data_IF_374509750898
#
_entry.id   IF_374509750898
#
_cell.length_a   1.000
_cell.length_b   1.000
_cell.length_c   1.000
_cell.angle_alpha   90.00
_cell.angle_beta   90.00
_cell.angle_gamma   90.00
#
_symmetry.space_group_name_H-M   'P 1'
#
loop_
_entity.id
_entity.type
_entity.pdbx_description
1 polymer ?
#
# COMPACT_ATOMS: atom_id res chain seq x y z
N UNK A 1 11.87 -7.48 51.77
CA UNK A 1 11.80 -8.03 50.50
C UNK A 1 11.13 -7.07 49.44
N UNK A 2 12.61 -6.87 48.59
CA UNK A 2 12.67 -5.99 47.75
C UNK A 2 12.37 -7.09 46.45
N UNK A 3 11.11 -6.94 45.89
CA UNK A 3 10.83 -6.96 44.57
C UNK A 3 11.76 -6.53 43.28
N UNK A 4 12.44 -7.13 42.53
CA UNK A 4 12.60 -6.23 41.65
C UNK A 4 11.54 -5.87 40.39
N UNK A 5 11.49 -5.03 39.95
CA UNK A 5 10.36 -4.58 38.65
C UNK A 5 11.33 -5.16 37.35
N UNK A 6 11.27 -6.23 36.97
CA UNK A 6 11.27 -6.64 35.75
C UNK A 6 10.75 -5.58 34.70
N UNK A 7 11.15 -4.58 33.93
CA UNK A 7 10.62 -3.79 33.06
C UNK A 7 9.96 -4.93 31.91
N UNK A 8 8.74 -4.79 32.00
CA UNK A 8 8.08 -5.86 30.29
C UNK A 8 8.81 -5.60 29.18
N UNK A 9 9.32 -7.03 28.65
CA UNK A 9 9.58 -6.52 27.12
C UNK A 9 8.55 -5.07 26.50
N UNK A 10 9.45 -4.23 26.09
CA UNK A 10 8.99 -3.60 24.68
C UNK A 10 8.62 -4.26 23.87
N UNK A 11 7.56 -4.62 23.29
CA UNK A 11 7.45 -5.16 22.41
C UNK A 11 7.52 -4.41 21.15
N UNK A 12 8.85 -4.77 20.51
CA UNK A 12 9.23 -4.02 19.35
C UNK A 12 8.34 -4.37 17.38
N UNK A 13 8.08 -2.92 17.57
CA UNK A 13 6.78 -3.94 15.98
C UNK A 13 7.50 -4.75 15.25
N UNK A 14 6.86 -4.94 14.32
CA UNK A 14 7.36 -5.56 13.55
C UNK A 14 7.89 -5.01 12.52
N UNK A 15 9.26 -5.63 11.75
CA UNK A 15 9.77 -4.98 10.86
C UNK A 15 10.37 -5.15 10.13
N UNK A 16 11.02 -4.90 8.54
CA UNK A 16 12.16 -5.30 7.95
C UNK A 16 13.40 -4.31 7.64
N UNK A 17 14.17 -5.14 7.27
CA UNK A 17 15.30 -3.75 6.50
C UNK A 17 15.49 -4.56 5.16
N UNK A 18 15.45 -3.28 4.28
CA UNK A 18 15.45 -3.60 2.74
C UNK A 18 16.34 -2.44 2.49
N UNK A 19 16.75 -3.08 1.13
CA UNK A 19 17.50 -1.90 0.29
C UNK A 19 16.92 -1.61 -1.01
N UNK A 20 17.14 -0.10 -1.35
CA UNK A 20 16.26 0.05 -2.69
C UNK A 20 16.72 0.29 -3.72
N UNK A 21 17.20 -0.20 -4.97
CA UNK A 21 17.74 -0.25 -6.33
C UNK A 21 17.20 0.79 -7.36
N UNK A 22 17.28 1.84 -7.61
CA UNK A 22 16.51 3.06 -8.41
C UNK A 22 17.75 2.31 -9.78
N UNK A 23 17.27 2.64 -11.09
CA UNK A 23 18.19 2.51 -12.04
C UNK A 23 17.71 3.67 -12.80
N UNK A 24 18.96 4.28 -13.60
CA UNK A 24 19.09 5.50 -14.69
C UNK A 24 19.29 4.82 -15.65
N UNK A 25 18.00 5.42 -16.95
CA UNK A 25 17.70 4.42 -18.02
C UNK A 25 17.79 5.38 -19.22
N UNK A 26 18.42 5.44 -20.00
CA UNK A 26 18.24 6.21 -21.51
C UNK A 26 17.00 6.40 -22.03
N UNK A 27 16.32 7.41 -22.06
CA UNK A 27 15.38 7.64 -22.96
C UNK A 27 15.13 7.36 -24.35
N UNK A 28 14.31 6.80 -25.02
CA UNK A 28 14.65 6.35 -26.64
C UNK A 28 13.50 7.64 -27.18
N UNK A 29 13.93 7.59 -28.37
CA UNK A 29 12.75 8.44 -29.01
C UNK A 29 12.76 10.01 -29.18
N UNK A 30 12.22 10.73 -29.64
CA UNK A 30 11.86 12.06 -29.93
C UNK A 30 11.76 12.74 -28.00
N UNK A 31 11.44 12.33 -27.44
CA UNK A 31 12.08 12.73 -25.96
C UNK A 31 12.99 12.96 -25.36
N UNK A 32 13.99 11.77 -25.90
CA UNK A 32 15.26 12.34 -25.66
C UNK A 32 15.94 13.30 -25.83
N UNK A 33 15.75 14.07 -26.38
CA UNK A 33 16.22 15.72 -26.70
C UNK A 33 16.20 16.26 -25.35
N UNK A 34 14.69 16.43 -24.44
CA UNK A 34 14.64 17.49 -23.63
C UNK A 34 14.76 16.24 -22.12
N UNK A 35 14.62 15.05 -22.25
CA UNK A 35 14.95 14.17 -20.76
C UNK A 35 15.47 12.98 -21.67
N UNK A 36 17.18 13.02 -21.26
CA UNK A 36 18.06 12.49 -21.92
C UNK A 36 17.84 10.52 -21.57
N UNK A 37 17.95 11.04 -19.83
CA UNK A 37 17.11 9.66 -19.05
C UNK A 37 16.10 9.63 -18.08
N UNK A 38 15.84 8.87 -17.66
CA UNK A 38 14.44 8.74 -16.64
C UNK A 38 15.28 7.66 -15.44
N UNK A 39 15.09 7.73 -14.30
CA UNK A 39 14.25 7.04 -13.19
C UNK A 39 13.68 6.10 -13.12
N UNK A 40 13.99 4.83 -12.96
CA UNK A 40 12.78 3.84 -12.14
C UNK A 40 13.31 2.86 -11.31
N UNK A 41 12.26 2.79 -10.44
CA UNK A 41 12.62 1.89 -9.25
C UNK A 41 12.80 0.30 -10.09
N UNK A 42 13.83 -0.03 -9.75
CA UNK A 42 14.14 -1.63 -10.19
C UNK A 42 14.50 -2.61 -9.65
N UNK A 43 14.34 -2.63 -8.21
CA UNK A 43 14.12 -3.75 -7.16
C UNK A 43 13.84 -3.28 -5.88
N UNK A 44 13.49 -3.99 -4.70
CA UNK A 44 13.49 -3.90 -3.53
C UNK A 44 14.19 -5.22 -3.06
N UNK A 45 15.31 -5.28 -2.26
CA UNK A 45 16.26 -6.26 -1.92
C UNK A 45 16.10 -6.54 -0.01
N UNK A 46 15.87 -7.75 0.13
CA UNK A 46 15.84 -8.17 1.67
C UNK A 46 16.98 -8.48 2.61
N UNK A 47 17.36 -7.45 3.28
CA UNK A 47 18.45 -7.15 4.01
C UNK A 47 19.02 -8.43 4.93
N UNK A 48 17.91 -8.85 6.07
CA UNK A 48 18.14 -9.86 6.85
C UNK A 48 16.21 -9.89 7.22
N UNK A 49 16.43 -11.14 8.26
CA UNK A 49 15.46 -11.41 8.48
C UNK A 49 14.65 -10.92 9.16
N UNK A 50 13.28 -11.00 9.81
CA UNK A 50 12.93 -9.94 10.47
C UNK A 50 13.40 -9.87 12.21
N UNK A 51 13.81 -10.84 12.15
CA UNK A 51 14.48 -11.00 13.86
C UNK A 51 15.57 -10.22 13.88
N UNK A 52 16.20 -10.39 12.90
CA UNK A 52 17.95 -9.88 12.46
C UNK A 52 17.47 -8.24 12.64
N UNK A 53 16.20 -7.45 12.34
CA UNK A 53 16.31 -6.33 12.66
C UNK A 53 16.66 -5.14 13.35
N UNK A 54 17.53 -3.92 12.84
CA UNK A 54 17.98 -3.46 14.29
C UNK A 54 16.62 -2.97 14.87
N UNK A 55 16.62 -2.33 16.24
CA UNK A 55 15.57 -2.11 17.10
C UNK A 55 15.64 -0.35 16.18
N UNK A 56 14.45 -0.34 16.72
CA UNK A 56 13.45 0.93 16.56
C UNK A 56 14.36 2.50 16.86
N UNK A 57 13.97 3.28 15.91
CA UNK A 57 15.28 4.48 16.08
C UNK A 57 16.76 4.49 16.25
N UNK A 58 17.07 3.11 15.46
CA UNK A 58 18.75 3.12 14.72
C UNK A 58 18.27 3.76 13.43
N UNK A 59 19.53 5.17 13.21
CA UNK A 59 19.97 6.22 12.20
C UNK A 59 20.62 5.38 11.34
N UNK A 60 20.15 5.46 10.46
CA UNK A 60 21.15 4.98 9.27
C UNK A 60 20.81 5.62 7.84
N UNK A 61 22.42 5.81 7.46
CA UNK A 61 22.87 6.64 6.19
C UNK A 61 22.53 5.76 5.22
N UNK A 62 21.55 6.77 4.06
CA UNK A 62 21.34 6.32 2.70
C UNK A 62 22.03 6.47 1.01
N UNK A 63 23.15 6.70 1.84
CA UNK A 63 24.24 7.08 0.75
C UNK A 63 24.15 6.15 -0.22
N UNK A 64 23.85 6.21 -1.63
CA UNK A 64 23.86 5.71 -2.44
C UNK A 64 24.81 5.38 -2.86
N UNK A 65 25.01 3.80 -3.97
CA UNK A 65 26.29 2.84 -3.80
C UNK A 65 25.85 2.83 -5.70
N UNK A 66 26.81 3.12 -6.45
CA UNK A 66 27.07 2.23 -7.75
C UNK A 66 26.77 0.78 -7.67
N UNK A 67 26.20 -0.02 -7.85
CA UNK A 67 26.23 -1.37 -8.61
C UNK A 67 25.99 -1.99 -10.01
N UNK A 68 26.15 -2.67 -9.97
CA UNK A 68 26.26 -3.88 -11.39
C UNK A 68 25.04 -4.77 -11.20
N UNK A 69 24.24 -5.32 -12.19
CA UNK A 69 23.77 -6.36 -12.03
C UNK A 69 24.25 -7.40 -11.99
N UNK A 70 23.78 -8.45 -11.52
CA UNK A 70 24.29 -10.01 -11.39
C UNK A 70 24.18 -10.73 -12.99
N UNK A 71 23.13 -10.01 -13.57
CA UNK A 71 22.99 -11.17 -14.63
C UNK A 71 23.47 -10.26 -16.04
N UNK A 72 24.00 -10.95 -16.91
CA UNK A 72 24.27 -10.11 -18.31
C UNK A 72 23.92 -8.77 -18.91
N UNK A 73 24.17 -8.15 -18.96
CA UNK A 73 23.33 -6.81 -19.66
C UNK A 73 22.84 -7.19 -20.98
N UNK A 74 21.13 -6.70 -21.05
CA UNK A 74 20.64 -7.20 -22.34
C UNK A 74 21.51 -6.20 -23.30
N UNK A 75 21.29 -6.51 -24.61
CA UNK A 75 21.86 -5.38 -25.22
C UNK A 75 21.06 -4.22 -25.93
N UNK A 76 21.65 -2.72 -25.30
CA UNK A 76 21.59 -1.32 -25.16
C UNK A 76 21.94 -1.38 -23.58
N UNK A 77 22.56 -2.13 -22.95
CA UNK A 77 22.46 -1.83 -21.34
C UNK A 77 23.86 -0.79 -21.03
N UNK A 78 24.44 -0.89 -22.33
CA UNK A 78 25.90 0.03 -21.87
C UNK A 78 26.06 1.64 -21.62
N UNK A 79 24.72 2.17 -21.32
CA UNK A 79 24.35 3.28 -20.59
C UNK A 79 23.16 3.62 -19.75
N UNK A 80 23.05 2.17 -18.91
CA UNK A 80 22.21 1.93 -18.03
C UNK A 80 23.10 1.61 -16.70
N UNK A 81 22.41 2.50 -15.61
CA UNK A 81 23.20 2.14 -14.24
C UNK A 81 22.21 2.15 -13.00
N UNK A 82 23.07 1.22 -12.03
CA UNK A 82 21.89 1.05 -11.08
C UNK A 82 22.30 1.37 -10.06
N UNK A 83 21.55 1.98 -8.82
CA UNK A 83 21.86 2.55 -7.86
C UNK A 83 21.47 2.17 -6.77
N UNK A 84 22.21 1.51 -5.81
CA UNK A 84 21.38 1.02 -4.46
C UNK A 84 21.34 1.56 -3.40
N UNK A 85 20.25 1.88 -2.39
CA UNK A 85 20.44 2.94 -1.05
C UNK A 85 19.69 1.90 -0.15
N UNK A 86 20.96 2.08 0.78
CA UNK A 86 20.34 1.02 1.38
C UNK A 86 19.78 1.03 3.14
N UNK A 87 19.16 0.29 3.75
CA UNK A 87 18.54 0.11 5.20
C UNK A 87 17.44 0.43 5.00
N UNK A 88 16.82 1.23 3.91
CA UNK A 88 15.32 1.17 4.17
C UNK A 88 14.74 0.44 5.60
N UNK A 89 14.23 0.76 6.90
CA UNK A 89 13.15 0.13 7.05
C UNK A 89 11.79 0.00 7.13
N UNK A 90 10.87 -1.10 6.72
CA UNK A 90 9.84 -1.23 6.70
C UNK A 90 9.34 -1.68 7.44
N UNK A 91 7.96 -1.03 8.60
CA UNK A 91 7.64 -1.30 9.99
C UNK A 91 6.00 -1.20 8.82
N UNK A 92 5.71 -2.67 10.09
CA UNK A 92 4.09 -2.70 9.59
C UNK A 92 3.17 -2.81 11.57
N UNK A 93 1.98 -1.77 11.45
CA UNK A 93 1.48 -1.35 11.94
C UNK A 93 0.03 -1.24 12.25
N UNK A 94 -0.52 -1.72 13.39
CA UNK A 94 -1.87 -2.68 13.65
C UNK A 94 -2.70 -1.87 12.81
N UNK A 95 -2.93 -0.82 13.08
CA UNK A 95 -4.28 0.49 12.92
C UNK A 95 -4.53 0.39 11.67
N UNK A 96 -2.65 -0.30 10.53
CA UNK A 96 -2.90 -0.26 9.43
C UNK A 96 -3.65 -1.08 8.55
N UNK A 97 -4.00 -2.75 9.30
CA UNK A 97 -4.02 -3.83 9.14
C UNK A 97 -4.92 -4.06 7.87
N UNK A 98 -5.90 -3.07 7.44
CA UNK A 98 -6.38 -3.03 5.97
C UNK A 98 -6.02 -2.89 4.98
N UNK A 99 -4.52 -2.10 5.17
CA UNK A 99 -4.20 -1.55 4.19
C UNK A 99 -3.08 -2.47 3.63
N UNK A 100 -2.40 -3.29 4.51
CA UNK A 100 -1.49 -4.78 4.17
C UNK A 100 -2.93 -5.60 3.59
N UNK A 101 -4.05 -5.78 4.17
CA UNK A 101 -4.70 -6.98 3.45
C UNK A 101 -5.23 -6.57 2.06
N UNK A 102 -5.18 -5.21 2.23
CA UNK A 102 -5.75 -5.09 0.78
C UNK A 102 -4.06 -5.27 -0.08
N UNK A 103 -3.24 -5.12 0.13
CA UNK A 103 -2.45 -5.18 -0.94
C UNK A 103 -1.81 -6.80 -0.86
N UNK A 104 -1.95 -7.43 0.04
CA UNK A 104 -1.88 -9.12 -0.04
C UNK A 104 -3.63 -9.78 -1.12
N UNK A 105 -4.30 -9.21 -0.95
CA UNK A 105 -5.39 -9.72 -1.96
C UNK A 105 -5.48 -8.86 -3.27
N UNK A 106 -4.22 -8.44 -3.46
CA UNK A 106 -3.66 -7.98 -5.20
C UNK A 106 -3.65 -8.75 -6.06
N UNK A 107 -3.70 -8.61 -7.28
CA UNK A 107 -3.25 -9.87 -8.08
C UNK A 107 -1.53 -9.95 -7.81
N UNK A 108 -0.80 -8.95 -7.43
CA UNK A 108 0.73 -9.30 -7.15
C UNK A 108 1.32 -8.85 -6.09
N UNK A 109 1.07 -8.76 -4.61
CA UNK A 109 1.25 -8.18 -3.95
C UNK A 109 2.98 -7.33 -3.84
N UNK A 110 3.04 -5.92 -3.37
CA UNK A 110 4.00 -5.44 -4.38
C UNK A 110 4.59 -4.65 -2.66
N UNK A 111 6.41 -4.02 -2.92
CA UNK A 111 6.65 -3.10 -2.38
C UNK A 111 5.67 -1.33 -2.84
N UNK A 112 5.90 -0.91 -2.39
CA UNK A 112 5.92 0.92 -2.63
C UNK A 112 6.52 1.75 -2.17
N UNK A 113 7.46 1.92 -3.25
CA UNK A 113 8.54 2.97 -3.01
C UNK A 113 7.86 4.88 -3.09
N UNK A 114 8.02 5.57 -2.24
CA UNK A 114 7.87 6.58 -2.21
C UNK A 114 9.68 7.71 -3.06
N UNK A 115 9.76 8.36 -3.84
CA UNK A 115 10.71 8.94 -3.76
C UNK A 115 10.59 10.34 -4.43
N UNK A 116 11.97 11.45 -4.39
CA UNK A 116 12.08 12.59 -4.97
C UNK A 116 13.20 12.28 -5.50
N UNK A 117 13.35 13.83 -6.32
CA UNK A 117 14.13 14.25 -7.20
C UNK A 117 14.93 14.89 -6.08
N UNK A 118 16.18 14.59 -6.15
CA UNK A 118 17.01 15.33 -4.88
C UNK A 118 18.24 16.33 -6.32
N UNK A 119 17.73 17.68 -6.26
CA UNK A 119 18.37 18.95 -6.27
C UNK A 119 19.99 19.18 -6.63
N UNK A 120 19.99 18.92 -5.10
CA UNK A 120 21.31 19.04 -4.47
C UNK A 120 22.38 17.46 -4.94
N UNK A 121 21.63 16.39 -5.04
CA UNK A 121 22.26 15.36 -5.72
C UNK A 121 22.50 15.36 -6.96
N UNK A 122 23.21 15.50 -7.89
CA UNK A 122 23.56 15.37 -9.04
C UNK A 122 24.10 14.27 -9.72
N UNK A 123 24.16 13.42 -10.69
CA UNK A 123 24.37 12.18 -11.80
C UNK A 123 24.42 12.63 -12.83
N UNK A 124 25.55 13.40 -13.35
CA UNK A 124 25.95 13.96 -14.81
C UNK A 124 25.37 15.24 -14.94
N UNK A 125 24.79 15.90 -14.34
CA UNK A 125 24.66 17.35 -13.71
C UNK A 125 22.80 17.01 -13.59
N UNK A 126 21.91 15.71 -13.58
CA UNK A 126 20.33 15.76 -13.56
C UNK A 126 20.28 14.88 -12.10
N UNK A 127 19.48 15.70 -11.72
CA UNK A 127 18.67 15.38 -10.32
C UNK A 127 18.65 13.88 -10.10
N UNK A 128 19.24 13.35 -8.80
CA UNK A 128 18.92 11.87 -8.59
C UNK A 128 17.75 11.46 -8.05
N UNK A 129 16.87 10.13 -8.66
CA UNK A 129 16.38 9.34 -7.84
C UNK A 129 16.19 9.05 -6.43
N UNK A 130 15.82 9.50 -5.17
CA UNK A 130 16.11 9.45 -4.29
C UNK A 130 14.97 8.87 -3.54
N UNK A 131 15.09 7.23 -3.10
CA UNK A 131 13.84 6.74 -2.32
C UNK A 131 13.97 7.59 -0.94
N UNK A 132 12.93 7.75 -0.53
CA UNK A 132 12.06 8.51 0.48
C UNK A 132 11.74 7.46 1.69
N UNK A 133 10.55 6.44 1.31
CA UNK A 133 9.91 5.55 1.85
C UNK A 133 9.71 4.41 1.33
N UNK A 134 9.92 3.01 2.32
CA UNK A 134 9.33 2.06 1.57
C UNK A 134 8.26 1.55 2.83
N UNK A 135 7.03 1.14 1.85
CA UNK A 135 5.69 0.45 2.79
C UNK A 135 5.25 -0.88 2.17
N UNK A 136 4.86 -1.53 2.61
CA UNK A 136 3.87 -2.82 2.23
C UNK A 136 2.41 -2.77 2.15
N UNK A 137 2.09 -1.04 2.87
CA UNK A 137 0.45 -0.60 2.89
C UNK A 137 -0.03 0.00 1.60
N UNK A 138 -1.46 -0.69 1.60
CA UNK A 138 -1.83 -0.08 0.03
C UNK A 138 -2.47 1.27 0.31
N UNK A 139 -2.78 1.73 1.73
CA UNK A 139 -3.50 2.89 2.08
C UNK A 139 -1.87 4.02 1.87
N UNK A 140 -0.98 3.59 2.44
CA UNK A 140 0.64 5.29 2.62
C UNK A 140 0.45 5.16 1.06
N UNK A 141 0.38 4.49 0.61
CA UNK A 141 0.85 4.34 -1.35
C UNK A 141 -0.50 5.37 -1.66
N UNK A 142 -1.80 5.00 -1.65
CA UNK A 142 -2.84 5.54 -1.98
C UNK A 142 -2.69 7.23 -1.61
N UNK A 143 -2.40 7.43 -0.58
CA UNK A 143 -2.08 8.88 -0.05
C UNK A 143 -1.21 9.44 -0.32
N UNK A 144 0.04 9.10 -0.82
CA UNK A 144 0.93 9.57 -1.90
C UNK A 144 0.64 9.44 -3.28
N UNK A 145 -0.06 8.89 -4.28
CA UNK A 145 -0.58 9.05 -5.46
C UNK A 145 -1.47 9.93 -6.09
N UNK A 146 -2.44 10.45 -4.45
CA UNK A 146 -3.76 11.14 -4.49
C UNK A 146 -2.80 12.20 -4.08
N UNK A 147 -1.80 12.66 -3.32
CA UNK A 147 -0.92 12.95 -3.61
C UNK A 147 -0.21 14.30 -4.69
N UNK A 148 -0.27 13.62 -5.61
CA UNK A 148 0.68 13.42 -6.92
C UNK A 148 2.22 13.21 -6.97
N UNK A 149 3.02 12.50 -5.10
CA UNK A 149 4.36 12.16 -5.34
C UNK A 149 4.53 10.98 -6.57
N UNK A 150 5.73 11.06 -6.87
CA UNK A 150 6.59 9.29 -7.61
C UNK A 150 6.07 8.55 -6.90
N UNK A 151 5.81 7.72 -7.03
CA UNK A 151 5.42 6.26 -5.96
C UNK A 151 5.58 5.48 -7.06
N UNK A 152 6.64 4.44 -7.22
CA UNK A 152 6.65 3.03 -8.23
C UNK A 152 6.57 1.66 -7.39
N UNK A 153 6.30 0.23 -7.80
CA UNK A 153 6.27 -0.32 -7.07
C UNK A 153 6.53 -1.44 -7.84
N UNK A 154 7.33 -2.81 -6.89
CA UNK A 154 7.82 -3.77 -7.18
C UNK A 154 7.41 -4.77 -6.74
N UNK A 155 7.29 -6.15 -7.52
CA UNK A 155 6.62 -7.10 -6.37
C UNK A 155 7.30 -7.67 -5.42
N UNK A 156 6.79 -7.74 -4.03
CA UNK A 156 7.03 -8.25 -3.12
C UNK A 156 8.18 -9.73 -3.03
N UNK A 157 8.96 -10.21 -2.38
CA UNK A 157 9.49 -11.48 -2.51
C UNK A 157 8.73 -12.42 -1.40
N UNK A 158 8.43 -13.84 -2.10
CA UNK A 158 7.53 -14.57 -1.20
C UNK A 158 7.27 -14.75 0.22
N UNK A 159 8.77 -14.70 1.04
CA UNK A 159 9.24 -14.41 1.79
C UNK A 159 8.48 -13.34 2.93
N UNK A 160 8.44 -12.01 2.13
CA UNK A 160 8.04 -11.17 2.59
C UNK A 160 6.46 -11.26 2.51
N UNK A 161 5.75 -11.53 1.53
CA UNK A 161 4.51 -11.96 1.29
C UNK A 161 3.81 -13.06 2.77
N UNK A 162 4.72 -13.70 3.06
CA UNK A 162 4.37 -14.55 3.59
C UNK A 162 4.31 -13.82 5.08
N UNK A 163 5.16 -13.49 5.67
CA UNK A 163 5.52 -12.85 6.84
C UNK A 163 4.37 -11.81 6.64
N UNK A 164 4.19 -10.93 5.84
CA UNK A 164 2.56 -10.11 5.80
C UNK A 164 1.51 -10.71 5.88
N UNK A 165 1.77 -11.50 5.34
CA UNK A 165 0.41 -12.91 5.52
C UNK A 165 0.17 -13.43 7.37
N UNK A 166 1.01 -13.77 7.92
CA UNK A 166 1.00 -13.99 9.15
C UNK A 166 0.79 -12.59 9.45
N UNK A 167 1.35 -11.18 9.73
CA UNK A 167 0.79 -10.42 10.01
C UNK A 167 -0.55 -9.83 10.33
N UNK A 168 -1.18 -9.86 8.93
CA UNK A 168 -2.31 -9.91 8.69
C UNK A 168 -3.43 -10.52 9.51
N UNK A 169 -3.14 -11.83 9.23
CA UNK A 169 -3.96 -13.10 9.68
C UNK A 169 -4.13 -12.90 11.26
N UNK A 170 -3.05 -11.97 12.08
CA UNK A 170 -3.62 -11.88 13.56
C UNK A 170 -4.05 -10.31 14.00
N UNK A 171 -3.92 -10.07 13.30
CA UNK A 171 -4.36 -8.40 13.35
C UNK A 171 -5.85 -7.73 12.85
N UNK A 172 -5.98 -7.75 11.47
CA UNK A 172 -6.87 -7.59 10.80
C UNK A 172 -8.51 -8.59 11.06
N UNK A 173 -9.01 -8.00 11.79
CA UNK A 173 -10.42 -8.22 11.90
C UNK A 173 -11.29 -7.76 10.76
N UNK A 174 -12.32 -8.62 9.83
CA UNK A 174 -13.01 -7.92 9.04
C UNK A 174 -14.04 -7.47 9.99
N UNK A 175 -14.86 -6.41 9.33
CA UNK A 175 -15.67 -5.76 10.61
C UNK A 175 -17.43 -6.71 9.95
N UNK A 176 -17.93 -7.37 10.39
CA UNK A 176 -18.54 -8.47 9.85
C UNK A 176 -19.88 -7.38 9.14
N UNK A 177 -20.01 -7.64 7.62
CA UNK A 177 -20.70 -7.23 7.11
C UNK A 177 -22.12 -7.11 7.28
N UNK A 178 -22.71 -6.29 8.06
CA UNK A 178 -24.20 -6.06 8.16
C UNK A 178 -24.87 -6.11 6.94
N UNK A 179 -25.62 -6.73 6.05
CA UNK A 179 -26.56 -6.54 5.22
C UNK A 179 -27.79 -5.25 5.92
N UNK A 180 -27.20 -4.10 4.96
CA UNK A 180 -28.14 -3.01 5.40
C UNK A 180 -29.47 -3.52 4.57
N UNK A 181 -30.67 -3.78 5.34
CA UNK A 181 -31.76 -3.80 4.42
C UNK A 181 -32.42 -2.52 3.24
N UNK A 182 -32.49 -2.81 2.27
CA UNK A 182 -33.39 -1.75 1.72
C UNK A 182 -34.48 -0.81 2.56
N UNK A 183 -34.10 0.84 2.59
CA UNK A 183 -34.44 1.45 3.04
C UNK A 183 -36.67 1.71 2.51
N UNK A 184 -36.91 0.40 1.52
CA UNK A 184 -37.91 0.29 1.06
C UNK A 184 -38.54 -0.86 2.19
N UNK A 185 -37.60 -1.52 2.63
CA UNK A 185 -38.46 -2.51 3.91
C UNK A 185 -39.02 -1.62 5.47
N UNK A 186 -38.58 -0.72 5.37
CA UNK A 186 -38.58 0.13 6.38
C UNK A 186 -40.90 0.62 6.56
N UNK A 187 -41.31 -0.24 6.86
CA UNK A 187 -42.79 -0.03 7.38
C UNK A 187 -43.27 1.19 7.71
N UNK A 188 -44.01 1.83 6.51
CA UNK A 188 -44.22 3.62 6.37
C UNK A 188 -45.28 3.17 7.92
N UNK A 189 -44.66 4.67 8.95
CA UNK A 189 -45.46 4.69 9.97
C UNK A 189 -46.05 5.81 10.16
N UNK A 190 -47.11 6.00 11.03
CA UNK A 190 -48.04 7.20 11.01
C UNK A 190 -47.33 8.33 11.75
N UNK A 191 -47.75 9.46 12.26
CA UNK A 191 -47.05 10.66 12.69
C UNK A 191 -47.13 10.04 14.50
N UNK A 192 -47.87 9.04 15.10
CA UNK A 192 -47.59 8.23 16.23
C UNK A 192 -46.81 7.24 16.38
N UNK A 193 -45.69 6.78 15.20
CA UNK A 193 -45.24 6.23 15.21
C UNK A 193 -45.79 4.40 15.07
N UNK A 194 -47.07 4.12 15.16
CA UNK A 194 -47.71 3.22 14.33
C UNK A 194 -47.76 2.77 13.11
N UNK A 195 -47.34 1.48 12.50
CA UNK A 195 -47.54 0.87 11.27
C UNK A 195 -48.58 1.06 10.51
N UNK A 196 -48.39 1.57 9.40
CA UNK A 196 -50.00 1.80 8.65
C UNK A 196 -50.07 0.56 8.15
N UNK A 197 -51.62 -0.03 7.80
CA UNK A 197 -52.39 -0.67 6.97
C UNK A 197 -52.90 -0.44 6.26
N UNK A 198 -52.65 -0.48 4.76
CA UNK A 198 -53.01 0.42 3.50
C UNK A 198 -54.07 -1.59 3.11
N UNK A 199 -55.41 -1.15 3.31
CA UNK A 199 -56.43 -2.47 2.67
C UNK A 199 -56.56 -1.53 1.23
N UNK A 200 -56.08 -2.22 0.64
CA UNK A 200 -56.75 -1.98 -1.15
C UNK A 200 -57.77 -2.51 -1.31
N UNK A 201 -58.79 -2.11 -0.70
CA UNK A 201 -60.54 -2.66 -1.59
C UNK A 201 -60.67 -2.01 -2.83
N UNK A 202 -60.65 -2.87 -3.61
CA UNK A 202 -60.81 -2.86 -5.23
C UNK A 202 -62.07 -2.10 -5.62
N UNK A 203 -62.76 -1.12 -6.01
CA UNK A 203 -64.09 -0.58 -6.49
C UNK A 203 -64.74 -1.92 -7.12
N UNK A 204 -65.49 -2.65 -6.56
CA UNK A 204 -66.74 -3.22 -7.59
C UNK A 204 -67.77 -2.25 -8.34
N UNK A 205 -67.44 -2.31 -9.26
CA UNK A 205 -68.85 -1.44 -10.12
C UNK A 205 -69.93 -2.09 -9.82
N UNK A 206 -70.99 -0.95 -9.77
CA UNK A 206 -72.17 -1.24 -9.76
C UNK A 206 -72.72 -1.73 -11.08
N UNK A 207 -73.28 -2.99 -10.99
CA UNK A 207 -74.93 -2.69 -12.01
C UNK A 207 -76.06 -2.64 -11.79
N UNK A 208 -76.46 -1.47 -12.33
CA UNK A 208 -77.53 -0.84 -12.28
C UNK A 208 -78.67 -1.72 -12.77
N UNK A 209 -79.90 -1.86 -11.91
CA UNK A 209 -80.85 -2.49 -12.10
C UNK A 209 -82.20 -2.14 -13.51
N UNK A 210 -82.27 -3.15 -14.11
CA UNK A 210 -83.34 -2.82 -15.28
C UNK A 210 -84.64 -2.35 -14.52
N UNK A 211 -85.56 -1.07 -15.08
CA UNK A 211 -86.88 -0.70 -14.10
C UNK A 211 -87.63 -1.34 -15.01
N UNK A 212 -89.07 -1.64 -15.05
CA UNK A 212 -90.24 -2.22 -15.24
C UNK A 212 -90.80 -2.07 -16.80
#
# INVERSE_FOLDING_TARGET
MNNPHTPAPTRSRPAIEVDVVMRREPVSGPMSRWQPFRWVLADVLLRGSPDETEPEGAEHDHEPQAVEPIEAPTEGADTTTHWLFPRFRVTLFRDDAEGYFLNLSSPQPCFWVFWRADEARLLDGEPMAVPQIVTLSYHDAGRWLDAQERVDQVPAPPDVVDWLRGFVDTTYQPEPKRRRRPESFKPLTDRFGQPVRISTEKPRGGGQPPRP
#
